data_IF_469478666976
#
_entry.id   IF_469478666976
#
_cell.length_a   1.000
_cell.length_b   1.000
_cell.length_c   1.000
_cell.angle_alpha   90.00
_cell.angle_beta   90.00
_cell.angle_gamma   90.00
#
_symmetry.space_group_name_H-M   'P 1'
#
loop_
_entity.id
_entity.type
_entity.pdbx_description
1 polymer ?
#
# COMPACT_ATOMS: atom_id res chain seq x y z
N UNK A 1 0.23 17.78 -36.06
CA UNK A 1 -0.98 18.65 -35.14
C UNK A 1 -1.88 17.83 -34.94
N UNK A 2 -2.32 17.70 -33.53
CA UNK A 2 -3.53 16.97 -32.70
C UNK A 2 -5.07 18.24 -33.10
N UNK A 3 -5.44 17.69 -34.11
CA UNK A 3 -6.94 18.46 -34.53
C UNK A 3 -8.11 18.32 -34.02
N UNK A 4 -8.35 17.71 -32.94
CA UNK A 4 -9.09 17.54 -32.33
C UNK A 4 -9.26 17.73 -30.33
N UNK A 5 -9.89 17.69 -29.25
CA UNK A 5 -9.65 17.84 -28.44
C UNK A 5 -9.25 16.20 -27.80
N UNK A 6 -7.76 16.58 -26.85
CA UNK A 6 -6.91 15.51 -26.47
C UNK A 6 -6.77 15.31 -24.77
N UNK A 7 -6.78 14.35 -24.31
CA UNK A 7 -7.59 14.18 -22.86
C UNK A 7 -5.52 13.11 -22.52
N UNK A 8 -4.96 13.66 -22.08
CA UNK A 8 -3.88 12.67 -21.88
C UNK A 8 -3.88 12.32 -20.19
N UNK A 9 -3.74 11.12 -19.74
CA UNK A 9 -4.01 10.45 -18.75
C UNK A 9 -2.55 9.73 -18.76
N UNK A 10 -1.99 10.55 -17.03
CA UNK A 10 -0.33 9.88 -17.10
C UNK A 10 -0.12 8.94 -16.07
N UNK A 11 -0.24 8.04 -16.42
CA UNK A 11 0.05 6.83 -15.00
C UNK A 11 1.24 7.31 -14.70
N UNK A 12 1.57 6.41 -13.12
CA UNK A 12 2.64 6.20 -12.12
C UNK A 12 3.54 6.07 -13.26
N UNK A 13 3.64 4.90 -13.80
CA UNK A 13 4.77 4.33 -14.51
C UNK A 13 5.84 5.31 -15.88
N UNK A 14 4.78 6.92 -15.85
CA UNK A 14 5.48 7.68 -17.12
C UNK A 14 6.21 8.54 -16.24
N UNK A 15 5.84 8.50 -14.84
CA UNK A 15 6.28 9.53 -13.77
C UNK A 15 7.81 9.02 -13.31
N UNK A 16 7.94 7.61 -13.27
CA UNK A 16 8.95 6.94 -12.15
C UNK A 16 10.60 7.72 -12.45
N UNK A 17 10.77 8.20 -13.62
CA UNK A 17 12.11 8.25 -14.00
C UNK A 17 12.46 9.78 -13.27
N UNK A 18 11.49 10.70 -13.18
CA UNK A 18 11.45 12.20 -12.83
C UNK A 18 11.41 12.40 -11.49
N UNK A 19 9.97 11.78 -10.90
CA UNK A 19 9.22 12.05 -9.83
C UNK A 19 9.35 10.32 -8.76
N UNK A 20 10.09 9.72 -9.09
CA UNK A 20 10.09 8.39 -8.49
C UNK A 20 8.76 7.76 -7.57
N UNK A 21 7.59 8.04 -8.42
CA UNK A 21 6.05 7.52 -8.02
C UNK A 21 6.36 5.77 -8.08
N UNK A 22 5.81 5.32 -7.08
CA UNK A 22 6.40 3.38 -6.87
C UNK A 22 5.33 3.03 -8.00
N UNK A 23 5.91 1.86 -8.80
CA UNK A 23 5.73 1.28 -10.13
C UNK A 23 4.43 -0.06 -9.60
N UNK A 24 3.54 -0.06 -9.48
CA UNK A 24 2.50 -1.49 -9.35
C UNK A 24 3.28 -2.61 -8.56
N UNK A 25 3.92 -3.24 -9.28
CA UNK A 25 5.05 -4.18 -8.59
C UNK A 25 5.89 -3.98 -7.05
N UNK A 26 6.54 -2.24 -7.34
CA UNK A 26 7.38 -2.02 -6.31
C UNK A 26 6.16 -1.72 -4.95
N UNK A 27 5.34 -0.82 -5.64
CA UNK A 27 3.92 -0.77 -4.24
C UNK A 27 3.03 -1.98 -3.95
N UNK A 28 2.98 -3.28 -4.88
CA UNK A 28 2.95 -4.48 -4.29
C UNK A 28 3.85 -5.27 -3.14
N UNK A 29 4.93 -5.16 -4.11
CA UNK A 29 6.20 -5.55 -2.77
C UNK A 29 6.31 -5.06 -1.48
N UNK A 30 6.45 -3.69 -1.74
CA UNK A 30 5.89 -2.70 -0.58
C UNK A 30 5.01 -3.15 0.64
N UNK A 31 3.54 -2.68 0.58
CA UNK A 31 2.73 -3.29 0.92
C UNK A 31 2.51 -4.69 1.86
N UNK A 32 2.96 -5.96 0.46
CA UNK A 32 3.57 -7.21 1.41
C UNK A 32 4.45 -7.36 2.22
N UNK A 33 5.44 -6.36 2.04
CA UNK A 33 6.51 -6.10 3.37
C UNK A 33 6.41 -5.87 4.64
N UNK A 34 5.33 -4.54 4.43
CA UNK A 34 4.81 -3.53 5.38
C UNK A 34 3.48 -4.21 6.16
N UNK A 35 2.94 -5.17 5.67
CA UNK A 35 1.58 -5.97 6.21
C UNK A 35 2.12 -7.51 6.95
N UNK A 36 3.14 -7.88 6.67
CA UNK A 36 3.47 -9.12 6.64
C UNK A 36 4.28 -9.09 8.49
N UNK A 37 4.07 -8.76 9.04
CA UNK A 37 4.17 -8.82 10.94
C UNK A 37 4.45 -9.94 10.78
N UNK A 38 5.64 -10.09 12.00
CA UNK A 38 6.08 -11.15 12.61
C UNK A 38 6.94 -10.36 13.67
N UNK A 39 6.54 -11.43 14.81
CA UNK A 39 7.51 -11.35 15.94
C UNK A 39 8.35 -12.18 16.69
N UNK A 40 9.21 -11.92 17.38
CA UNK A 40 9.90 -12.92 17.90
C UNK A 40 9.48 -13.57 19.34
N UNK A 41 10.20 -14.43 20.02
CA UNK A 41 9.42 -15.08 21.16
C UNK A 41 9.14 -14.22 22.42
N UNK A 42 10.10 -13.13 22.06
CA UNK A 42 10.03 -11.67 23.55
C UNK A 42 9.34 -10.56 23.22
N UNK A 43 8.23 -10.82 21.99
CA UNK A 43 6.86 -9.77 21.74
C UNK A 43 7.69 -8.98 20.57
N UNK A 44 8.57 -8.81 20.25
CA UNK A 44 9.85 -8.14 19.01
C UNK A 44 9.20 -8.31 18.25
N UNK A 45 8.84 -6.98 17.53
CA UNK A 45 8.46 -6.48 15.98
C UNK A 45 9.28 -6.97 14.83
N UNK A 46 9.44 -8.29 14.70
CA UNK A 46 11.13 -8.51 13.95
C UNK A 46 10.87 -8.20 12.01
N UNK A 47 9.64 -8.10 11.41
CA UNK A 47 9.36 -7.81 10.48
C UNK A 47 8.00 -7.17 10.21
N UNK A 48 8.06 -6.13 9.05
CA UNK A 48 6.42 -5.89 8.76
C UNK A 48 6.82 -4.19 9.80
N UNK A 49 5.41 -3.37 8.99
CA UNK A 49 5.98 -2.04 9.43
C UNK A 49 5.17 -1.18 10.80
N UNK A 50 6.04 -1.21 11.59
CA UNK A 50 5.47 -0.79 13.17
C UNK A 50 4.78 0.54 13.14
N UNK A 51 5.09 1.59 12.23
CA UNK A 51 4.64 2.37 12.10
C UNK A 51 2.51 2.27 12.02
N UNK A 52 3.06 1.75 11.16
CA UNK A 52 1.02 0.53 10.57
C UNK A 52 0.43 -0.01 11.65
N UNK A 53 1.40 -0.50 12.58
CA UNK A 53 0.89 -1.06 13.72
C UNK A 53 0.72 -0.12 14.95
N UNK A 54 1.42 0.73 15.11
CA UNK A 54 0.71 1.45 16.42
C UNK A 54 0.14 2.80 15.77
N UNK A 55 -0.11 3.48 14.52
CA UNK A 55 -0.86 4.41 14.32
C UNK A 55 -2.65 4.02 13.83
N UNK A 56 -2.12 2.62 13.13
CA UNK A 56 -3.54 1.76 12.52
C UNK A 56 -3.83 0.53 12.95
N UNK A 57 -3.24 -0.36 13.45
CA UNK A 57 -4.09 -1.53 13.71
C UNK A 57 -4.22 -1.50 15.33
N UNK A 58 -3.64 -1.22 15.84
CA UNK A 58 -3.23 -1.34 17.31
C UNK A 58 -4.83 -0.69 18.21
N UNK A 59 -4.76 0.59 17.72
CA UNK A 59 -5.85 1.60 18.22
C UNK A 59 -7.19 1.68 17.95
N UNK A 60 -7.23 0.73 16.54
CA UNK A 60 -8.50 -0.42 15.44
C UNK A 60 -9.15 -1.03 17.04
N UNK A 61 -10.96 -0.71 17.57
CA UNK A 61 -11.41 -1.81 18.27
C UNK A 61 -11.28 -3.42 17.69
N UNK A 62 -10.73 -3.36 17.20
CA UNK A 62 -10.68 -4.64 16.23
C UNK A 62 -9.14 -5.19 15.96
N UNK A 63 -8.67 -5.15 16.92
CA UNK A 63 -7.11 -5.10 16.31
C UNK A 63 -6.30 -6.31 16.05
N UNK A 64 -6.79 -7.10 16.64
CA UNK A 64 -6.74 -9.16 16.02
C UNK A 64 -7.10 -9.37 14.76
N UNK A 65 -8.08 -8.82 14.30
CA UNK A 65 -8.66 -9.14 13.19
C UNK A 65 -7.99 -8.21 11.78
N UNK A 66 -7.90 -7.00 12.39
CA UNK A 66 -7.00 -5.96 10.91
C UNK A 66 -5.42 -7.05 11.05
N UNK A 67 -5.12 -7.21 12.00
CA UNK A 67 -3.35 -7.33 12.14
C UNK A 67 -3.62 -9.31 11.41
N UNK A 68 -4.59 -9.97 11.98
CA UNK A 68 -4.41 -11.15 11.20
C UNK A 68 -5.24 -10.87 9.71
N UNK A 69 -5.78 -10.27 9.15
CA UNK A 69 -6.07 -9.36 7.87
C UNK A 69 -4.72 -9.17 7.09
N UNK A 70 -4.21 -8.45 7.46
CA UNK A 70 -2.69 -7.60 7.49
C UNK A 70 -1.83 -8.86 7.25
N UNK A 71 -1.63 -10.03 7.94
CA UNK A 71 -0.66 -11.42 7.52
C UNK A 71 -1.06 -11.42 6.10
N UNK A 72 -2.76 -12.23 6.18
CA UNK A 72 -3.13 -12.39 4.96
C UNK A 72 -3.31 -12.00 3.68
N UNK A 73 -3.29 -10.85 3.89
CA UNK A 73 -2.97 -9.95 2.54
C UNK A 73 -1.79 -10.10 2.12
N UNK A 74 -0.99 -9.65 2.66
CA UNK A 74 0.69 -10.04 2.70
C UNK A 74 0.80 -11.51 1.80
N UNK A 75 0.38 -12.32 2.92
CA UNK A 75 0.52 -13.68 1.81
C UNK A 75 -0.21 -14.25 -0.19
N UNK A 76 -0.99 -13.01 0.00
CA UNK A 76 -1.85 -13.67 -1.06
C UNK A 76 -1.06 -12.17 -2.14
N UNK A 77 -0.40 -11.20 -1.92
CA UNK A 77 0.16 -10.41 -2.68
C UNK A 77 1.53 -10.80 -3.08
N UNK A 78 2.03 -11.79 -2.21
CA UNK A 78 3.48 -12.53 -2.47
C UNK A 78 2.63 -13.43 -4.10
N UNK A 79 1.79 -13.19 -4.39
CA UNK A 79 1.40 -14.55 -5.60
C UNK A 79 0.59 -13.84 -6.32
N UNK A 80 0.32 -12.90 -6.26
CA UNK A 80 0.11 -11.87 -7.45
C UNK A 80 0.73 -11.04 -7.93
N UNK A 81 0.50 -10.65 -9.46
CA UNK A 81 1.18 -8.95 -10.05
C UNK A 81 1.14 -7.75 -9.50
N UNK A 82 -0.09 -7.84 -9.14
CA UNK A 82 -1.06 -6.38 -8.45
C UNK A 82 -1.32 -6.42 -7.42
N UNK A 83 -1.39 -5.45 -6.57
CA UNK A 83 -2.29 -5.43 -5.18
C UNK A 83 -3.86 -5.78 -5.74
N UNK A 84 -3.90 -4.90 -6.90
CA UNK A 84 -5.44 -4.86 -7.41
C UNK A 84 -6.56 -6.48 -7.41
N UNK A 85 -5.06 -6.95 -8.14
CA UNK A 85 -5.51 -8.93 -8.20
C UNK A 85 -5.57 -9.26 -6.82
N UNK A 86 -4.68 -9.27 -6.16
CA UNK A 86 -4.83 -9.82 -4.52
C UNK A 86 -5.96 -9.50 -3.60
N UNK A 87 -6.44 -7.48 -3.78
CA UNK A 87 -7.66 -7.29 -3.33
C UNK A 87 -9.09 -7.89 -4.02
N UNK A 88 -8.52 -8.21 -5.38
CA UNK A 88 -10.04 -8.75 -6.10
C UNK A 88 -10.21 -10.83 -5.03
N UNK A 89 -9.01 -11.05 -4.97
CA UNK A 89 -9.23 -12.60 -4.61
C UNK A 89 -9.57 -12.40 -2.89
N UNK A 90 -9.19 -11.53 -2.36
CA UNK A 90 -9.99 -11.39 -1.41
C UNK A 90 -10.79 -10.58 -1.11
N UNK A 91 -11.88 -10.30 -2.15
CA UNK A 91 -12.82 -10.04 -1.81
C UNK A 91 -14.28 -10.23 -1.54
N UNK A 92 -13.92 -11.45 -0.71
CA UNK A 92 -15.53 -12.11 0.20
C UNK A 92 -14.34 -11.55 1.61
N UNK A 93 -13.37 -10.84 1.58
CA UNK A 93 -12.70 -10.99 3.10
C UNK A 93 -12.64 -9.02 3.72
N UNK A 94 -14.12 -8.17 3.68
CA UNK A 94 -13.74 -7.21 3.41
C UNK A 94 -12.74 -6.16 4.86
N UNK A 95 -12.32 -6.78 5.79
CA UNK A 95 -10.51 -6.71 6.49
C UNK A 95 -9.57 -6.70 5.67
N UNK A 96 -9.48 -7.85 4.78
CA UNK A 96 -8.19 -7.58 4.18
C UNK A 96 -8.34 -6.36 2.90
N UNK A 97 -9.85 -5.82 2.05
CA UNK A 97 -9.62 -5.06 1.35
C UNK A 97 -9.63 -3.69 2.04
N UNK A 98 -9.95 -3.65 3.23
CA UNK A 98 -9.86 -2.32 4.07
C UNK A 98 -8.58 -2.02 4.17
N UNK A 99 -7.44 -3.09 4.79
CA UNK A 99 -6.35 -2.90 5.11
C UNK A 99 -5.47 -2.43 3.78
N UNK A 100 -5.54 -3.47 2.62
CA UNK A 100 -5.15 -3.17 1.70
C UNK A 100 -4.97 -1.94 0.97
N UNK A 101 -6.66 -1.21 0.74
CA UNK A 101 -6.80 0.12 0.30
C UNK A 101 -6.08 1.16 1.43
N UNK A 102 -6.22 0.98 2.71
CA UNK A 102 -5.04 1.71 3.68
C UNK A 102 -3.46 2.05 3.19
N UNK A 103 -2.96 1.03 3.02
CA UNK A 103 -1.81 0.20 2.40
C UNK A 103 -1.21 1.80 0.83
N UNK A 104 -2.40 1.10 -0.37
CA UNK A 104 -1.76 2.05 -1.16
C UNK A 104 -2.44 3.16 -0.40
N UNK A 105 -3.55 4.15 0.07
CA UNK A 105 -3.63 5.20 0.34
C UNK A 105 -1.79 5.92 0.70
N UNK A 106 -1.43 5.13 2.39
CA UNK A 106 -0.55 5.53 2.73
C UNK A 106 0.97 5.72 1.72
N UNK A 107 0.61 4.58 1.01
CA UNK A 107 1.85 4.72 0.01
C UNK A 107 1.89 5.77 -0.51
N UNK A 108 0.96 6.00 -1.38
CA UNK A 108 0.45 7.33 -2.21
C UNK A 108 0.90 8.15 -1.14
N UNK A 109 0.51 8.51 -0.52
CA UNK A 109 0.50 10.16 0.69
C UNK A 109 1.95 10.45 0.88
N UNK A 110 2.83 9.03 1.17
CA UNK A 110 3.99 9.12 1.31
C UNK A 110 4.58 9.51 0.17
N UNK A 111 4.73 8.76 -0.67
CA UNK A 111 5.46 9.36 -2.25
C UNK A 111 5.10 10.10 -2.90
N UNK A 112 3.52 11.28 -3.05
CA UNK A 112 3.51 12.75 -2.66
C UNK A 112 3.67 13.84 -1.90
N UNK A 113 4.09 13.22 -0.37
CA UNK A 113 5.00 13.98 0.61
C UNK A 113 6.18 14.30 0.02
N UNK A 114 6.94 12.73 -0.25
CA UNK A 114 8.43 13.52 -1.41
C UNK A 114 8.69 14.18 -2.05
N UNK A 115 7.66 13.70 -2.88
CA UNK A 115 7.39 14.05 -4.43
C UNK A 115 8.21 15.19 -4.50
N UNK A 116 8.20 15.91 -5.44
CA UNK A 116 9.10 17.69 -5.65
C UNK A 116 7.49 18.46 -6.46
N UNK A 117 6.56 17.23 -7.12
CA UNK A 117 5.39 18.29 -6.98
C UNK A 117 4.44 18.03 -5.99
N UNK A 118 5.30 18.52 -4.84
CA UNK A 118 4.17 18.66 -3.54
C UNK A 118 3.82 19.88 -3.88
N UNK A 119 2.96 20.43 -4.05
CA UNK A 119 1.88 21.75 -3.82
C UNK A 119 2.46 22.34 -2.44
N UNK A 120 3.15 23.28 -2.82
CA UNK A 120 3.56 24.03 -1.50
C UNK A 120 2.63 25.27 -1.05
N UNK A 121 2.15 24.57 0.12
CA UNK A 121 0.64 25.54 0.99
C UNK A 121 1.78 26.64 1.62
N UNK A 122 1.10 27.74 0.66
CA UNK A 122 1.50 29.05 1.11
C UNK A 122 1.44 29.41 2.76
#
# INVERSE_FOLDING_TARGET
MISKPLVLVVGAGASYDQYKLPLGGELAAGIARDTGMNWDSDDVLIRGSRELLDDFFRPSSDSEAIIAAAKKLSYVIASTASIDDALYLLGEHPECVKVGKLCIMRAILMAEASSPLRVQSR
#
